data_IF_785882903398
#
_entry.id   IF_785882903398
#
_cell.length_a   1.000
_cell.length_b   1.000
_cell.length_c   1.000
_cell.angle_alpha   90.00
_cell.angle_beta   90.00
_cell.angle_gamma   90.00
#
_symmetry.space_group_name_H-M   'P 1'
#
loop_
_entity.id
_entity.type
_entity.pdbx_description
1 polymer ?
#
# COMPACT_ATOMS: atom_id res chain seq x y z
N UNK A 1 12.63 21.30 -0.31
CA UNK A 1 11.64 21.02 0.51
C UNK A 1 11.82 21.51 1.91
N UNK A 2 10.97 22.43 2.59
CA UNK A 2 11.37 22.84 3.78
C UNK A 2 11.82 21.26 4.99
N UNK A 3 12.75 21.34 5.72
CA UNK A 3 12.72 20.24 6.35
C UNK A 3 11.57 20.47 7.94
N UNK A 4 11.75 19.49 8.32
CA UNK A 4 10.58 19.30 9.61
C UNK A 4 11.23 17.76 10.41
N UNK A 5 9.99 17.77 11.43
CA UNK A 5 9.99 15.98 12.27
C UNK A 5 8.94 15.49 11.85
N UNK A 6 9.08 14.27 11.18
CA UNK A 6 8.03 13.28 10.54
C UNK A 6 8.10 11.93 11.42
N UNK A 7 6.48 11.95 12.05
CA UNK A 7 5.95 10.99 12.30
C UNK A 7 5.04 10.24 11.60
N UNK A 8 5.69 8.87 11.53
CA UNK A 8 4.87 7.67 10.27
C UNK A 8 4.35 6.88 11.48
N UNK A 9 2.81 6.99 11.17
CA UNK A 9 2.17 5.87 11.97
C UNK A 9 2.24 4.92 10.82
N UNK A 10 2.66 3.65 11.41
CA UNK A 10 2.67 2.45 10.56
C UNK A 10 4.12 2.16 9.78
N UNK A 11 5.33 2.76 10.36
CA UNK A 11 6.13 2.94 9.59
C UNK A 11 6.75 1.47 8.76
N UNK A 12 6.16 0.67 9.38
CA UNK A 12 7.04 -0.95 8.89
C UNK A 12 6.08 -1.02 7.56
N UNK A 13 4.54 -0.60 7.13
CA UNK A 13 3.96 -0.51 6.31
C UNK A 13 4.40 -0.25 4.88
N UNK A 14 3.80 -0.98 3.68
CA UNK A 14 4.25 -0.83 2.63
C UNK A 14 4.61 0.66 1.80
N UNK A 15 3.45 1.60 1.71
CA UNK A 15 4.37 3.11 2.01
C UNK A 15 5.02 3.87 3.65
N UNK A 16 5.05 3.37 4.58
CA UNK A 16 5.38 3.87 5.25
C UNK A 16 7.01 3.64 5.97
N UNK A 17 7.65 2.62 5.14
CA UNK A 17 9.06 2.27 4.93
C UNK A 17 9.09 2.55 3.71
N UNK A 18 8.53 2.98 2.38
CA UNK A 18 8.73 3.86 1.30
C UNK A 18 9.21 5.45 1.87
N UNK A 19 8.38 6.04 2.55
CA UNK A 19 8.35 7.19 3.38
C UNK A 19 9.42 7.54 4.32
N UNK A 20 9.93 6.38 4.94
CA UNK A 20 10.87 6.79 5.94
C UNK A 20 11.86 6.74 5.73
N UNK A 21 12.63 5.66 3.94
CA UNK A 21 13.62 6.01 3.50
C UNK A 21 13.74 7.28 2.89
N UNK A 22 12.65 7.78 1.83
CA UNK A 22 12.62 9.16 1.43
C UNK A 22 13.29 9.70 2.31
N UNK A 23 12.65 10.39 3.47
CA UNK A 23 12.72 11.30 4.90
C UNK A 23 13.83 11.19 5.08
N UNK A 24 14.53 9.84 5.32
CA UNK A 24 15.65 9.77 6.17
C UNK A 24 16.72 10.02 5.02
N UNK A 25 16.82 9.81 3.85
CA UNK A 25 17.84 10.15 3.20
C UNK A 25 18.02 11.74 2.60
N UNK A 26 16.78 12.55 3.49
CA UNK A 26 16.96 14.37 3.30
C UNK A 26 17.24 14.74 5.15
N UNK A 27 17.43 16.13 5.14
CA UNK A 27 17.60 16.89 6.50
C UNK A 27 15.97 16.34 7.42
N UNK A 28 15.30 15.78 7.48
CA UNK A 28 14.62 15.36 7.97
C UNK A 28 14.34 14.35 9.55
N UNK A 29 13.93 14.98 10.51
CA UNK A 29 14.51 13.76 11.61
C UNK A 29 12.88 12.55 11.57
N UNK A 30 13.14 11.62 11.90
CA UNK A 30 12.13 10.72 11.09
C UNK A 30 11.34 9.70 12.72
N UNK A 31 10.53 10.20 13.17
CA UNK A 31 10.18 8.84 14.54
C UNK A 31 8.94 8.31 13.36
N UNK A 32 9.18 7.03 13.68
CA UNK A 32 8.24 5.49 13.30
C UNK A 32 7.46 4.80 13.95
N UNK A 33 6.08 4.80 14.02
CA UNK A 33 5.25 3.59 14.90
C UNK A 33 5.05 2.20 14.55
N UNK A 34 5.03 1.56 15.38
CA UNK A 34 4.70 -0.12 14.40
C UNK A 34 4.47 -0.66 16.01
N UNK A 35 3.84 -1.45 16.10
CA UNK A 35 3.44 -2.69 17.47
C UNK A 35 4.91 -3.49 16.94
N UNK A 36 5.55 -3.60 15.77
CA UNK A 36 6.82 -4.55 15.46
C UNK A 36 7.74 -4.02 15.28
N UNK A 37 8.86 -4.39 15.46
CA UNK A 37 10.10 -3.56 14.86
C UNK A 37 10.41 -4.74 13.61
N UNK A 38 11.10 -3.88 12.46
CA UNK A 38 11.02 -4.68 10.96
C UNK A 38 12.89 -3.95 11.18
N UNK A 39 13.61 -5.50 10.66
CA UNK A 39 14.76 -5.61 9.97
C UNK A 39 15.04 -4.72 8.72
N UNK A 40 14.04 -4.15 8.16
CA UNK A 40 13.97 -3.64 6.72
C UNK A 40 13.48 -1.98 6.89
N UNK A 41 13.27 -1.36 8.24
CA UNK A 41 13.53 0.06 8.71
C UNK A 41 14.79 0.65 7.71
N UNK A 42 14.55 1.56 7.44
CA UNK A 42 16.35 2.67 6.80
C UNK A 42 17.16 2.82 8.34
N UNK A 43 18.24 2.56 8.39
CA UNK A 43 19.02 3.94 9.44
C UNK A 43 18.33 5.44 9.50
N UNK A 44 18.35 5.53 10.70
CA UNK A 44 17.88 7.24 11.38
C UNK A 44 16.72 7.41 11.13
N UNK A 45 15.45 5.92 11.40
CA UNK A 45 14.48 6.59 12.01
C UNK A 45 14.67 5.95 13.34
N UNK A 46 13.80 6.92 14.49
CA UNK A 46 13.83 6.38 15.80
C UNK A 46 12.55 5.87 15.93
N UNK A 47 12.68 4.88 16.20
CA UNK A 47 11.77 3.63 16.05
C UNK A 47 10.68 3.83 17.64
N UNK A 48 9.60 3.19 17.53
CA UNK A 48 8.79 3.53 18.75
C UNK A 48 8.11 2.50 18.59
N UNK A 49 7.77 1.73 20.00
CA UNK A 49 6.60 0.24 19.87
C UNK A 49 5.25 1.11 20.17
N UNK A 50 4.60 0.94 19.70
CA UNK A 50 3.28 1.49 19.87
C UNK A 50 1.82 0.84 19.16
N UNK A 51 1.10 0.76 19.70
CA UNK A 51 -0.21 0.06 19.63
C UNK A 51 -1.13 1.12 19.13
N UNK A 52 -1.69 1.33 18.32
CA UNK A 52 -3.00 2.56 18.37
C UNK A 52 -4.27 2.00 18.62
N UNK A 53 -4.52 0.97 19.04
CA UNK A 53 -5.67 0.32 19.46
C UNK A 53 -5.74 0.38 21.13
N UNK A 54 -4.46 0.50 21.41
CA UNK A 54 -4.16 0.84 22.92
C UNK A 54 -3.93 2.27 23.82
N UNK A 55 -4.92 3.12 24.21
CA UNK A 55 -5.31 4.55 23.96
C UNK A 55 -3.67 4.54 25.63
N UNK A 56 -3.68 3.51 26.32
CA UNK A 56 -2.36 3.83 27.36
C UNK A 56 -1.04 4.03 26.65
N UNK A 57 -0.97 2.51 25.83
CA UNK A 57 0.45 2.67 24.78
C UNK A 57 0.17 4.00 23.68
N UNK A 58 -0.51 4.27 23.35
CA UNK A 58 -0.27 5.47 22.68
C UNK A 58 0.25 6.58 23.68
N UNK A 59 -0.58 6.65 24.45
CA UNK A 59 0.01 7.96 25.28
C UNK A 59 1.64 7.60 26.01
N UNK A 60 2.18 6.98 25.98
CA UNK A 60 3.21 6.55 26.90
C UNK A 60 4.14 6.48 25.36
N UNK A 61 4.00 5.87 24.35
CA UNK A 61 4.90 6.33 23.19
C UNK A 61 5.20 7.23 21.97
N UNK A 62 4.07 8.52 22.41
CA UNK A 62 3.82 9.85 21.86
C UNK A 62 4.20 10.70 23.06
N UNK A 63 4.56 10.01 24.69
CA UNK A 63 4.60 11.56 25.02
C UNK A 63 6.01 12.17 25.08
N UNK A 64 7.43 11.84 24.78
CA UNK A 64 8.28 12.42 24.39
C UNK A 64 8.72 13.22 22.99
N UNK A 65 7.21 13.05 22.31
CA UNK A 65 7.86 13.75 20.63
C UNK A 65 7.36 15.05 20.53
N UNK A 66 7.25 15.79 21.61
CA UNK A 66 7.62 17.20 21.29
C UNK A 66 7.64 18.36 20.08
N UNK A 67 8.67 17.73 19.33
CA UNK A 67 9.25 18.16 17.93
C UNK A 67 8.91 17.95 16.96
N UNK A 68 7.57 17.00 16.88
CA UNK A 68 6.91 16.64 15.67
C UNK A 68 6.18 17.89 14.70
N UNK A 69 6.38 17.92 13.67
CA UNK A 69 5.35 18.80 12.98
C UNK A 69 4.80 18.63 11.44
N UNK A 70 5.04 17.48 11.08
CA UNK A 70 4.33 16.87 10.05
C UNK A 70 3.73 15.39 10.35
N UNK A 71 2.83 14.66 10.53
CA UNK A 71 2.22 12.87 10.87
C UNK A 71 1.72 12.74 9.20
N UNK A 72 2.28 11.23 9.10
CA UNK A 72 2.01 10.70 8.12
C UNK A 72 1.45 9.52 8.53
N UNK A 73 -0.33 8.99 8.57
CA UNK A 73 -0.95 8.06 8.68
C UNK A 73 -1.14 7.09 7.82
N UNK A 74 -0.36 6.10 7.83
CA UNK A 74 0.27 5.37 6.96
C UNK A 74 -0.49 3.65 7.16
N UNK A 75 -1.52 4.17 8.08
CA UNK A 75 -2.21 2.24 9.01
C UNK A 75 -3.45 2.42 8.82
N UNK A 76 -4.00 0.91 9.02
CA UNK A 76 -5.38 0.71 9.17
C UNK A 76 -5.29 -1.16 9.71
N UNK A 77 -6.62 -0.62 10.41
CA UNK A 77 -6.73 -2.13 10.64
C UNK A 77 -8.00 -3.10 9.80
N UNK A 78 -8.26 -4.29 9.70
CA UNK A 78 -9.20 -4.91 9.04
C UNK A 78 -9.63 -5.86 10.05
N UNK A 79 -10.90 -5.95 10.16
CA UNK A 79 -11.83 -6.76 11.07
C UNK A 79 -12.74 -7.76 10.17
N UNK A 80 -12.41 -7.66 9.47
CA UNK A 80 -13.34 -7.97 8.21
C UNK A 80 -14.83 -7.96 8.18
N UNK A 81 -15.57 -7.08 8.60
CA UNK A 81 -16.88 -6.38 9.35
C UNK A 81 -16.28 -4.54 8.99
N UNK A 82 -17.33 -4.00 7.88
CA UNK A 82 -17.17 -2.65 7.22
C UNK A 82 -17.81 -1.72 8.33
N UNK A 83 -18.54 -2.18 9.74
CA UNK A 83 -18.52 -1.46 10.72
C UNK A 83 -17.94 -1.24 11.60
N UNK A 84 -17.51 -2.46 11.95
CA UNK A 84 -16.39 -2.45 12.93
C UNK A 84 -14.86 -2.17 12.48
N UNK A 85 -15.11 -2.57 10.84
CA UNK A 85 -13.44 -1.53 10.62
C UNK A 85 -13.69 -0.11 11.04
N UNK A 86 -14.87 0.52 11.05
CA UNK A 86 -14.60 2.35 10.96
C UNK A 86 -15.06 2.41 12.82
N UNK A 87 -14.93 1.79 13.30
CA UNK A 87 -14.94 1.77 14.96
C UNK A 87 -13.19 1.98 14.97
N UNK A 88 -12.82 0.85 14.96
CA UNK A 88 -11.56 0.24 15.47
C UNK A 88 -10.50 1.21 14.95
N UNK A 89 -10.66 1.86 13.47
CA UNK A 89 -9.78 2.54 12.78
C UNK A 89 -9.75 4.20 12.95
N UNK A 90 -11.24 4.36 13.60
CA UNK A 90 -11.36 5.98 14.12
C UNK A 90 -10.80 5.62 15.65
N UNK A 91 -11.28 5.05 16.23
CA UNK A 91 -10.34 4.78 17.86
C UNK A 91 -8.92 5.29 17.82
N UNK A 92 -8.14 4.04 16.51
CA UNK A 92 -6.76 4.19 16.38
C UNK A 92 -6.26 5.52 15.87
N UNK A 93 -7.18 6.22 15.12
CA UNK A 93 -7.02 7.97 14.67
C UNK A 93 -7.17 8.74 15.86
N UNK A 94 -7.92 8.32 17.00
CA UNK A 94 -8.15 9.45 17.88
C UNK A 94 -6.99 9.66 18.56
N UNK A 95 -6.65 8.31 19.07
CA UNK A 95 -5.75 7.52 20.30
C UNK A 95 -4.25 8.19 19.56
N UNK A 96 -4.06 8.05 18.53
CA UNK A 96 -2.70 8.92 18.09
C UNK A 96 -2.78 11.04 17.89
N UNK A 97 -4.14 11.45 17.87
CA UNK A 97 -4.25 12.81 17.60
C UNK A 97 -4.40 13.44 18.76
N UNK A 98 -5.25 12.25 20.04
CA UNK A 98 -5.16 13.01 21.65
C UNK A 98 -3.88 13.05 22.27
N UNK A 99 -2.88 12.59 21.77
CA UNK A 99 -1.43 12.53 21.98
C UNK A 99 -0.52 13.29 21.18
N UNK A 100 -0.50 13.78 20.45
CA UNK A 100 -0.05 14.41 19.32
C UNK A 100 0.33 16.15 20.69
N UNK A 101 1.26 16.98 19.77
CA UNK A 101 2.28 17.90 20.15
C UNK A 101 1.16 19.10 19.68
N UNK A 102 0.70 19.70 20.46
CA UNK A 102 -0.48 21.34 19.85
C UNK A 102 0.59 22.36 18.81
N UNK A 103 1.06 21.69 18.16
CA UNK A 103 1.39 22.45 17.32
C UNK A 103 2.56 21.99 16.38
N UNK A 104 1.50 20.45 14.92
CA UNK A 104 2.21 19.90 14.19
C UNK A 104 1.24 21.23 12.86
N UNK A 105 1.89 21.14 11.84
CA UNK A 105 1.91 22.23 10.76
C UNK A 105 1.15 21.36 9.74
N UNK A 106 1.10 20.11 9.86
CA UNK A 106 0.23 19.61 8.46
C UNK A 106 0.34 17.62 9.22
N UNK A 107 -1.24 17.24 8.66
CA UNK A 107 -1.42 15.86 9.12
C UNK A 107 -1.67 14.99 7.60
N UNK A 108 -0.98 14.50 7.08
CA UNK A 108 -1.10 13.89 6.17
C UNK A 108 -1.50 12.02 6.03
N UNK A 109 -2.93 12.18 5.54
CA UNK A 109 -3.99 10.73 5.52
C UNK A 109 -3.31 10.02 4.10
N UNK A 110 -3.30 8.63 4.64
CA UNK A 110 -3.98 7.93 3.59
C UNK A 110 -4.31 6.64 3.74
N UNK A 111 -4.99 7.29 2.41
CA UNK A 111 -6.37 5.93 2.51
C UNK A 111 -6.70 5.32 1.07
N UNK A 112 -7.19 5.56 0.04
CA UNK A 112 -7.54 5.04 -1.02
C UNK A 112 -8.39 5.13 -2.40
N UNK A 113 -8.67 4.25 -3.03
CA UNK A 113 -9.98 4.11 -4.21
C UNK A 113 -11.13 3.75 -3.12
N UNK A 114 -11.12 2.77 -2.45
CA UNK A 114 -12.10 2.40 -2.14
C UNK A 114 -13.01 3.77 -1.22
N UNK A 115 -12.47 5.20 -1.49
CA UNK A 115 -13.21 6.35 -1.38
C UNK A 115 -14.27 6.18 -2.56
N UNK A 116 -14.38 5.98 -3.16
CA UNK A 116 -15.04 6.24 -4.88
C UNK A 116 -15.65 4.70 -4.80
N UNK A 117 -14.74 3.76 -4.51
CA UNK A 117 -15.25 2.09 -5.12
C UNK A 117 -16.20 1.16 -4.07
N UNK A 118 -15.77 2.12 -2.78
CA UNK A 118 -16.85 1.17 -1.36
C UNK A 118 -15.98 -0.03 -1.22
N UNK A 119 -16.07 -0.52 -0.34
CA UNK A 119 -15.90 -1.65 0.36
C UNK A 119 -15.67 -2.99 0.08
N UNK A 120 -14.54 -3.86 0.65
CA UNK A 120 -14.30 -4.94 0.26
C UNK A 120 -15.76 -5.49 0.64
N UNK A 121 -16.55 -6.53 -0.54
CA UNK A 121 -17.72 -7.04 -0.95
C UNK A 121 -18.75 -6.15 -1.36
N UNK A 122 -18.29 -4.61 -1.73
CA UNK A 122 -19.73 -4.18 -1.66
C UNK A 122 -20.29 -4.49 -3.57
N UNK A 123 -21.30 -4.34 -3.48
CA UNK A 123 -21.56 -4.49 -4.92
C UNK A 123 -20.98 -3.00 -5.88
N UNK A 124 -20.26 -2.94 -6.99
CA UNK A 124 -19.56 -1.94 -7.13
C UNK A 124 -20.36 -1.38 -8.24
N UNK A 125 -21.12 -0.47 -8.52
CA UNK A 125 -21.69 0.35 -9.09
C UNK A 125 -21.67 0.68 -10.24
N UNK A 126 -21.83 1.33 -11.29
CA UNK A 126 -22.07 2.24 -12.11
C UNK A 126 -20.78 3.47 -12.46
N UNK A 127 -19.36 2.92 -11.80
CA UNK A 127 -18.47 4.41 -11.93
C UNK A 127 -17.65 4.29 -13.32
N UNK A 128 -17.66 5.53 -13.44
CA UNK A 128 -17.13 6.63 -14.60
C UNK A 128 -15.95 6.29 -14.58
N UNK A 129 -14.71 5.78 -15.24
CA UNK A 129 -13.46 6.32 -15.11
C UNK A 129 -12.93 7.65 -16.09
N UNK A 130 -12.08 7.95 -15.99
CA UNK A 130 -11.06 8.22 -14.96
C UNK A 130 -11.59 8.95 -13.53
N UNK A 131 -11.35 8.00 -11.95
CA UNK A 131 -11.90 8.51 -11.51
C UNK A 131 -11.17 9.79 -10.82
N UNK A 132 -12.07 10.97 -10.38
CA UNK A 132 -11.49 12.08 -10.24
C UNK A 132 -11.76 12.55 -8.76
N UNK A 133 -11.06 13.35 -7.91
CA UNK A 133 -11.32 13.96 -6.90
C UNK A 133 -12.85 14.70 -6.36
N UNK A 134 -13.48 15.29 -7.64
CA UNK A 134 -14.20 15.31 -7.51
C UNK A 134 -15.82 14.82 -7.25
N UNK A 135 -15.15 13.33 -7.35
CA UNK A 135 -16.72 12.80 -7.11
C UNK A 135 -17.18 12.86 -5.46
N UNK A 136 -18.19 12.52 -5.64
CA UNK A 136 -18.85 12.26 -4.27
C UNK A 136 -18.38 10.88 -3.59
N UNK A 137 -18.25 11.05 -2.02
CA UNK A 137 -17.95 10.18 -1.04
C UNK A 137 -19.31 8.78 -1.48
N UNK A 138 -18.65 7.61 -1.98
CA UNK A 138 -19.95 6.38 -2.32
C UNK A 138 -20.51 6.79 -1.10
N UNK A 139 -22.06 6.58 -1.48
CA UNK A 139 -22.82 6.14 -0.15
C UNK A 139 -22.53 4.80 0.51
N UNK A 140 -22.84 5.13 2.32
CA UNK A 140 -22.78 3.93 2.99
C UNK A 140 -21.08 3.99 4.03
N UNK A 141 -21.13 3.60 5.24
CA UNK A 141 -20.34 3.31 6.13
C UNK A 141 -19.03 2.97 5.32
N UNK A 142 -17.52 3.93 5.16
CA UNK A 142 -16.82 3.48 4.77
C UNK A 142 -15.51 4.32 6.48
N UNK A 143 -14.78 3.61 6.69
CA UNK A 143 -13.92 3.74 7.60
C UNK A 143 -12.83 5.37 7.05
N UNK A 144 -12.63 5.37 5.61
CA UNK A 144 -12.00 6.73 5.31
C UNK A 144 -12.70 7.58 5.34
N UNK A 145 -14.48 7.59 5.12
CA UNK A 145 -14.89 9.55 5.61
C UNK A 145 -14.52 9.31 6.87
N UNK A 146 -14.96 8.65 7.67
CA UNK A 146 -14.61 8.75 9.20
C UNK A 146 -13.30 9.37 9.85
N UNK A 147 -12.06 8.71 8.83
CA UNK A 147 -11.07 9.18 9.12
C UNK A 147 -10.47 10.56 8.73
N UNK A 148 -10.98 11.21 7.56
CA UNK A 148 -11.14 12.29 7.21
C UNK A 148 -11.91 13.21 7.89
N UNK A 149 -13.08 12.76 8.30
CA UNK A 149 -14.01 13.72 9.24
C UNK A 149 -13.51 14.15 10.43
N UNK A 150 -12.82 13.51 11.08
CA UNK A 150 -12.25 13.45 12.30
C UNK A 150 -10.61 14.61 11.95
N UNK A 151 -9.93 14.19 11.00
CA UNK A 151 -9.10 14.77 10.74
C UNK A 151 -9.16 16.59 10.39
N UNK A 152 -10.17 16.55 9.60
CA UNK A 152 -10.76 17.84 9.39
C UNK A 152 -11.54 18.68 10.38
N UNK A 153 -12.04 17.80 11.27
CA UNK A 153 -12.53 18.73 12.00
C UNK A 153 -11.66 19.11 13.07
N UNK A 154 -10.56 18.28 13.62
CA UNK A 154 -9.34 18.85 14.70
C UNK A 154 -8.63 19.87 13.63
N UNK A 155 -8.61 20.04 11.99
CA UNK A 155 -7.67 21.03 11.43
C UNK A 155 -8.53 22.13 11.69
N UNK A 156 -9.93 22.24 11.79
CA UNK A 156 -10.18 24.08 12.06
C UNK A 156 -9.80 24.41 13.19
N UNK A 157 -10.03 23.27 14.35
CA UNK A 157 -9.94 23.56 15.85
C UNK A 157 -8.50 24.21 16.07
N UNK A 158 -7.41 22.95 15.94
CA UNK A 158 -6.09 23.39 16.41
C UNK A 158 -4.73 23.75 15.57
N UNK A 159 -5.56 24.21 14.13
CA UNK A 159 -4.33 25.15 13.14
C UNK A 159 -3.63 24.52 12.48
N UNK A 160 -3.87 23.50 11.96
CA UNK A 160 -2.81 22.99 10.88
C UNK A 160 -3.67 22.53 9.63
N UNK A 161 -2.83 21.65 8.49
CA UNK A 161 -2.94 21.68 7.57
C UNK A 161 -3.11 20.08 6.92
N UNK A 162 -4.26 19.93 5.98
CA UNK A 162 -4.40 18.00 5.97
C UNK A 162 -3.81 18.06 4.68
N UNK A 163 -3.79 17.28 4.75
CA UNK A 163 -3.97 16.00 2.93
C UNK A 163 -4.35 14.69 3.00
N UNK A 164 -4.94 14.17 2.18
CA UNK A 164 -5.01 12.81 1.68
C UNK A 164 -5.12 12.11 0.64
N UNK A 165 -4.11 11.43 0.47
CA UNK A 165 -3.26 10.15 -0.61
C UNK A 165 -4.34 8.97 -0.77
N UNK A 166 -5.15 9.33 -2.11
CA UNK A 166 -5.68 8.05 -2.30
C UNK A 166 -5.28 7.20 -3.38
N UNK A 167 -4.02 6.20 -3.14
CA UNK A 167 -3.77 5.75 -4.27
C UNK A 167 -4.91 4.51 -4.68
N UNK A 168 -4.37 4.09 -5.71
CA UNK A 168 -4.85 2.34 -6.08
C UNK A 168 -4.06 1.44 -5.59
N UNK A 169 -4.32 0.28 -5.90
CA UNK A 169 -3.63 -0.95 -4.83
C UNK A 169 -2.21 -0.74 -5.70
N UNK A 170 -1.85 -1.44 -4.12
CA UNK A 170 -0.02 -0.70 -3.88
C UNK A 170 0.93 -1.40 -4.44
N UNK A 171 1.98 -1.10 -5.01
CA UNK A 171 3.27 -2.33 -5.46
C UNK A 171 4.38 -1.48 -4.56
N UNK A 172 5.05 -2.05 -3.49
CA UNK A 172 5.95 -2.02 -2.63
C UNK A 172 6.53 -3.44 -2.31
N UNK A 173 7.81 -2.70 -1.70
CA UNK A 173 8.29 -3.57 -0.39
C UNK A 173 7.63 -3.33 0.86
N UNK A 174 7.11 -4.35 1.33
CA UNK A 174 6.92 -4.43 2.67
C UNK A 174 7.08 -5.90 3.14
N UNK A 175 7.71 -7.11 3.57
CA UNK A 175 7.08 -8.29 3.99
C UNK A 175 6.60 -8.30 4.76
N UNK A 176 6.22 -7.49 5.72
CA UNK A 176 5.43 -7.87 6.88
C UNK A 176 3.88 -7.32 6.80
N UNK A 177 3.49 -6.75 5.64
CA UNK A 177 2.48 -6.51 5.04
C UNK A 177 1.83 -7.57 4.01
N UNK A 178 0.52 -7.93 4.52
CA UNK A 178 0.12 -9.41 3.42
C UNK A 178 -0.94 -8.90 2.23
N UNK A 179 -1.48 -7.58 2.03
CA UNK A 179 -2.21 -7.20 1.32
C UNK A 179 -1.18 -6.20 0.00
N UNK A 180 -0.34 -7.25 -0.51
CA UNK A 180 0.90 -6.94 -1.17
C UNK A 180 0.88 -7.49 -2.82
N UNK A 181 0.48 -6.87 -3.57
CA UNK A 181 0.01 -7.80 -4.44
C UNK A 181 1.32 -8.29 -5.37
N UNK A 182 2.35 -7.22 -5.28
CA UNK A 182 3.52 -7.89 -6.25
C UNK A 182 4.56 -8.78 -5.25
N UNK A 183 4.34 -8.78 -4.15
CA UNK A 183 4.77 -10.59 -2.60
C UNK A 183 3.60 -11.44 -3.56
N UNK A 184 2.76 -11.32 -3.38
CA UNK A 184 1.71 -12.51 -3.77
C UNK A 184 1.85 -13.18 -5.03
N UNK A 185 2.35 -12.38 -6.11
CA UNK A 185 2.60 -12.71 -7.24
C UNK A 185 3.73 -13.15 -8.07
N UNK A 186 4.75 -13.03 -7.10
CA UNK A 186 6.34 -13.34 -7.12
C UNK A 186 6.29 -14.76 -6.24
N UNK A 187 5.67 -14.83 -5.15
CA UNK A 187 5.34 -15.95 -4.70
C UNK A 187 4.66 -17.46 -5.41
N UNK A 188 3.51 -16.99 -6.07
CA UNK A 188 2.73 -17.56 -6.92
C UNK A 188 3.59 -18.21 -8.41
N UNK A 189 4.61 -16.86 -9.01
CA UNK A 189 5.51 -17.17 -9.88
C UNK A 189 6.27 -18.43 -9.51
N UNK A 190 7.15 -18.03 -8.34
CA UNK A 190 8.29 -19.17 -7.98
C UNK A 190 7.99 -20.59 -7.47
N UNK A 191 6.64 -20.69 -7.26
CA UNK A 191 5.57 -22.07 -6.83
C UNK A 191 5.53 -22.42 -8.27
N UNK A 192 4.96 -21.56 -9.06
CA UNK A 192 4.48 -22.53 -10.63
C UNK A 192 6.13 -22.96 -11.32
N UNK A 193 7.33 -21.98 -10.77
CA UNK A 193 8.54 -22.58 -11.74
C UNK A 193 9.08 -23.62 -11.11
N UNK A 194 8.90 -24.05 -9.97
CA UNK A 194 9.79 -24.53 -8.56
C UNK A 194 8.93 -25.91 -8.56
N UNK A 195 7.49 -26.17 -9.14
CA UNK A 195 7.02 -27.19 -8.84
C UNK A 195 6.47 -27.44 -10.16
N UNK A 196 7.07 -26.85 -11.18
CA UNK A 196 6.59 -26.82 -12.73
C UNK A 196 5.28 -26.81 -13.20
N UNK A 197 4.58 -25.90 -12.33
CA UNK A 197 2.97 -26.08 -13.19
C UNK A 197 3.03 -24.23 -14.04
N UNK A 198 2.04 -24.47 -14.43
CA UNK A 198 1.36 -23.38 -15.46
C UNK A 198 1.61 -22.17 -14.53
N UNK A 199 2.19 -20.75 -14.81
CA UNK A 199 1.99 -19.50 -14.51
C UNK A 199 0.38 -18.88 -14.83
N UNK A 200 -0.42 -19.54 -14.83
CA UNK A 200 -2.20 -19.31 -14.79
C UNK A 200 -2.44 -18.19 -14.54
N UNK A 201 -2.69 -17.18 -15.31
CA UNK A 201 -3.68 -15.96 -14.76
C UNK A 201 -5.25 -16.26 -14.26
N UNK A 202 -5.07 -15.83 -13.33
CA UNK A 202 -5.96 -16.39 -11.85
C UNK A 202 -7.27 -15.39 -11.93
N UNK A 203 -7.72 -14.00 -12.80
CA UNK A 203 -8.42 -13.25 -12.59
C UNK A 203 -9.16 -13.26 -13.66
N UNK A 204 -10.39 -12.64 -13.59
CA UNK A 204 -11.63 -12.62 -14.20
C UNK A 204 -11.39 -12.45 -16.04
N UNK A 205 -11.80 -12.65 -16.81
CA UNK A 205 -12.38 -11.90 -18.20
C UNK A 205 -11.61 -10.38 -18.36
N UNK A 206 -12.72 -9.68 -17.72
CA UNK A 206 -12.67 -8.70 -17.76
C UNK A 206 -11.54 -7.78 -16.70
N UNK A 207 -10.86 -8.27 -15.54
CA UNK A 207 -9.92 -7.43 -15.55
C UNK A 207 -8.21 -8.33 -16.63
N UNK A 208 -8.62 -9.18 -17.05
CA UNK A 208 -7.62 -9.73 -18.10
C UNK A 208 -7.17 -8.63 -19.22
N UNK A 209 -8.57 -8.16 -20.00
CA UNK A 209 -8.47 -7.33 -20.51
C UNK A 209 -8.89 -5.67 -20.30
N UNK A 210 -9.06 -4.95 -19.22
CA UNK A 210 -9.49 -3.88 -19.20
C UNK A 210 -8.16 -2.75 -18.81
N UNK A 211 -8.20 -1.81 -19.32
CA UNK A 211 -7.54 -1.17 -18.84
C UNK A 211 -6.74 -1.03 -17.13
N UNK A 212 -5.94 -0.93 -16.37
CA UNK A 212 -5.75 -1.04 -15.18
C UNK A 212 -4.63 0.47 -14.83
N UNK A 213 -4.68 1.20 -13.75
CA UNK A 213 -3.87 1.77 -13.19
C UNK A 213 -3.10 0.82 -11.36
N UNK A 214 -1.89 0.93 -10.99
CA UNK A 214 -1.49 0.58 -10.29
C UNK A 214 -0.43 1.82 -9.27
N UNK A 215 -0.41 2.12 -7.87
CA UNK A 215 0.65 3.10 -7.43
C UNK A 215 1.60 1.98 -6.72
N UNK A 216 2.87 3.18 -7.35
CA UNK A 216 3.91 2.58 -6.23
C UNK A 216 4.21 3.33 -4.84
N UNK A 217 4.68 2.17 -4.38
CA UNK A 217 4.94 3.03 -3.03
C UNK A 217 5.94 3.65 -2.71
N UNK A 218 6.65 3.98 -3.62
CA UNK A 218 8.20 4.93 -3.47
C UNK A 218 7.22 6.30 -4.21
N UNK A 219 6.19 6.08 -4.69
CA UNK A 219 5.50 7.38 -5.81
C UNK A 219 4.56 8.50 -4.51
N UNK A 220 4.04 7.22 -3.63
CA UNK A 220 2.84 7.40 -3.09
C UNK A 220 3.70 8.37 -2.07
N UNK A 221 4.93 7.65 -1.58
CA UNK A 221 5.42 8.36 -0.27
C UNK A 221 6.04 9.70 -0.91
N UNK A 222 6.63 9.97 -2.00
CA UNK A 222 7.14 11.33 -2.77
C UNK A 222 6.02 11.91 -2.76
N UNK A 223 4.51 11.54 -3.23
CA UNK A 223 3.24 12.74 -3.41
C UNK A 223 3.20 13.11 -2.06
N UNK A 224 2.73 11.84 -0.77
CA UNK A 224 2.54 12.69 0.63
C UNK A 224 3.81 13.43 1.34
N UNK A 225 4.93 13.16 0.95
CA UNK A 225 6.20 14.43 1.27
C UNK A 225 5.20 16.02 0.24
N UNK A 226 5.48 15.52 -0.67
CA UNK A 226 4.97 16.86 -1.63
C UNK A 226 3.50 17.42 -1.23
N UNK A 227 2.48 16.81 -1.04
CA UNK A 227 1.01 17.68 -0.39
C UNK A 227 1.19 17.99 0.74
N UNK A 228 1.97 17.49 1.88
CA UNK A 228 2.40 18.04 2.97
C UNK A 228 3.55 19.23 3.10
N UNK A 229 4.24 19.73 2.04
CA UNK A 229 4.99 20.74 2.12
C UNK A 229 4.80 21.87 0.88
N UNK A 230 4.06 21.37 0.15
CA UNK A 230 3.40 22.35 -1.05
C UNK A 230 2.07 23.45 -0.52
N UNK A 231 2.79 24.60 -0.14
CA UNK A 231 1.53 25.31 0.40
C UNK A 231 0.05 25.38 -0.32
N UNK A 232 0.57 25.04 -2.01
CA UNK A 232 -1.10 25.10 -2.50
C UNK A 232 -1.82 23.73 -2.45
N UNK A 233 -0.68 22.43 -2.39
CA UNK A 233 -1.35 20.88 -1.70
C UNK A 233 -2.38 20.99 -0.44
N UNK A 234 -2.31 21.75 0.28
CA UNK A 234 -2.80 22.29 1.33
C UNK A 234 -4.54 21.72 1.43
N UNK A 235 -5.08 21.06 2.53
CA UNK A 235 -6.34 20.67 2.27
C UNK A 235 -7.20 20.34 1.48
N UNK A 236 -6.53 19.17 0.67
CA UNK A 236 -6.72 18.73 -0.04
C UNK A 236 -7.05 17.09 -0.45
N UNK A 237 -7.96 16.01 -0.42
CA UNK A 237 -7.82 15.10 -1.51
C UNK A 237 -6.90 14.84 -2.98
N UNK A 238 -6.18 13.60 -2.88
CA UNK A 238 -5.62 13.58 -3.87
C UNK A 238 -5.50 12.36 -4.67
N UNK A 239 -5.77 11.53 -5.92
CA UNK A 239 -5.56 10.72 -6.03
C UNK A 239 -4.14 10.35 -6.66
N UNK A 240 -3.52 8.86 -6.13
CA UNK A 240 -1.79 9.05 -6.47
C UNK A 240 -1.57 7.59 -7.12
N UNK A 241 -1.48 7.53 -8.19
CA UNK A 241 -0.88 6.68 -9.43
C UNK A 241 -0.29 6.85 -10.16
N UNK A 242 0.43 5.37 -10.69
CA UNK A 242 1.60 5.51 -11.45
C UNK A 242 1.78 6.67 -12.52
N UNK A 243 0.45 6.86 -13.20
CA UNK A 243 0.39 7.67 -14.57
C UNK A 243 0.45 7.07 -15.43
N UNK A 244 0.83 5.85 -15.91
CA UNK A 244 0.75 4.81 -16.99
C UNK A 244 -0.77 4.42 -16.60
N UNK A 245 -1.27 3.27 -17.71
CA UNK A 245 -2.09 2.37 -17.32
C UNK A 245 -1.42 1.16 -18.43
N UNK A 246 -1.82 0.27 -17.94
CA UNK A 246 -1.81 -1.38 -18.88
C UNK A 246 -3.10 -1.93 -18.58
N UNK A 247 -2.79 -3.36 -19.71
CA UNK A 247 -3.70 -4.79 -19.54
C UNK A 247 -3.41 -5.30 -18.42
N UNK A 248 -4.04 -6.05 -17.82
CA UNK A 248 -3.13 -7.15 -17.15
C UNK A 248 -2.14 -8.76 -17.63
N UNK A 249 -3.39 -8.91 -18.93
CA UNK A 249 -2.79 -10.01 -20.60
C UNK A 249 -1.46 -9.27 -20.58
N UNK A 250 -0.99 -8.03 -20.71
CA UNK A 250 0.31 -7.75 -21.29
C UNK A 250 1.06 -7.74 -20.10
N UNK A 251 0.85 -7.10 -18.73
CA UNK A 251 2.04 -7.49 -17.46
C UNK A 251 2.13 -8.49 -17.32
N UNK A 252 1.26 -9.87 -17.25
CA UNK A 252 1.31 -10.89 -17.26
C UNK A 252 3.03 -11.91 -17.91
N UNK A 253 2.32 -11.20 -19.05
CA UNK A 253 3.51 -11.85 -20.09
C UNK A 253 4.85 -10.97 -20.02
N UNK A 254 4.96 -9.53 -19.12
CA UNK A 254 5.92 -8.84 -18.87
C UNK A 254 6.46 -10.18 -17.24
N UNK A 255 5.46 -10.10 -16.42
CA UNK A 255 6.22 -11.03 -14.65
C UNK A 255 6.66 -12.40 -15.29
N UNK A 256 5.78 -13.16 -16.82
CA UNK A 256 6.18 -14.35 -16.73
C UNK A 256 7.50 -14.12 -17.39
N UNK A 257 7.82 -13.57 -18.14
CA UNK A 257 9.47 -13.24 -18.59
C UNK A 257 10.26 -12.77 -17.48
N UNK A 258 10.21 -12.25 -16.61
CA UNK A 258 11.04 -11.81 -15.78
C UNK A 258 11.29 -12.84 -14.79
N UNK A 259 10.21 -13.99 -14.69
CA UNK A 259 10.13 -15.44 -13.69
C UNK A 259 10.64 -16.25 -14.41
N UNK A 260 11.10 -16.36 -15.53
CA UNK A 260 11.28 -17.18 -16.97
C UNK A 260 10.28 -18.29 -16.50
N UNK A 261 9.12 -17.93 -16.93
CA UNK A 261 7.74 -18.77 -16.80
C UNK A 261 7.31 -18.85 -18.12
N UNK A 262 6.79 -19.69 -18.88
CA UNK A 262 5.70 -20.04 -19.52
C UNK A 262 4.32 -19.85 -19.45
N UNK A 263 3.39 -18.91 -20.53
CA UNK A 263 2.23 -18.59 -19.67
C UNK A 263 1.52 -19.03 -20.42
N UNK A 264 0.24 -19.78 -20.22
CA UNK A 264 -0.51 -20.52 -21.10
C UNK A 264 -1.45 -19.47 -21.92
N UNK A 265 -2.13 -19.95 -22.59
CA UNK A 265 -3.59 -19.04 -23.46
C UNK A 265 -4.32 -18.84 -22.53
N UNK A 266 -5.16 -17.59 -21.43
CA UNK A 266 -6.25 -17.65 -21.10
C UNK A 266 -7.52 -17.97 -21.58
N UNK A 267 -7.52 -19.20 -20.54
CA UNK A 267 -8.97 -19.93 -20.58
C UNK A 267 -10.43 -19.39 -20.99
N UNK A 268 -10.17 -18.19 -19.90
CA UNK A 268 -11.95 -17.75 -20.05
C UNK A 268 -12.38 -17.85 -18.68
N UNK A 269 -11.57 -18.30 -17.88
CA UNK A 269 -12.06 -18.92 -15.92
C UNK A 269 -11.44 -18.15 -15.17
N UNK A 270 -11.49 -17.64 -14.23
CA UNK A 270 -11.53 -17.17 -12.99
C UNK A 270 -10.95 -18.32 -12.10
N UNK A 271 -9.95 -18.31 -11.39
CA UNK A 271 -8.91 -19.42 -10.48
C UNK A 271 -8.80 -18.08 -9.39
N UNK A 272 -9.27 -19.55 -7.98
CA UNK A 272 -9.04 -18.46 -7.01
C UNK A 272 -7.27 -18.68 -6.43
N UNK A 273 -6.69 -18.05 -6.39
CA UNK A 273 -4.87 -18.09 -5.32
C UNK A 273 -5.42 -18.61 -4.31
N UNK A 274 -6.53 -18.24 -3.74
CA UNK A 274 -6.54 -19.02 -2.41
C UNK A 274 -6.81 -20.52 -2.14
N UNK A 275 -7.66 -20.93 -2.84
CA UNK A 275 -7.85 -22.67 -3.07
C UNK A 275 -6.61 -22.78 -4.07
N UNK A 276 -5.94 -21.69 -4.48
CA UNK A 276 -4.18 -22.78 -5.10
C UNK A 276 -3.24 -22.59 -3.76
N UNK A 277 -3.38 -22.33 -3.21
CA UNK A 277 -2.53 -21.81 -1.92
C UNK A 277 -2.62 -22.60 -0.71
N UNK A 278 -3.79 -23.65 -0.53
CA UNK A 278 -4.59 -23.88 0.61
C UNK A 278 -3.74 -25.43 1.19
N UNK A 279 -3.13 -25.97 0.16
CA UNK A 279 -2.10 -27.03 0.38
C UNK A 279 -0.96 -27.07 -0.35
N UNK A 280 -0.51 -25.87 -0.48
CA UNK A 280 0.93 -25.04 -0.87
C UNK A 280 1.80 -24.87 -0.16
N UNK A 281 1.52 -25.10 1.78
CA UNK A 281 2.31 -24.75 2.86
C UNK A 281 3.67 -25.86 2.53
N UNK A 282 3.61 -26.87 2.66
CA UNK A 282 4.69 -28.06 2.42
C UNK A 282 6.00 -27.64 1.22
N UNK A 283 4.75 -27.57 0.31
CA UNK A 283 5.90 -26.79 -1.11
C UNK A 283 6.87 -25.43 -0.38
N UNK A 284 6.38 -24.65 -0.10
CA UNK A 284 6.51 -23.60 0.18
C UNK A 284 7.91 -23.62 1.22
N UNK A 285 7.38 -24.09 2.29
CA UNK A 285 8.84 -24.78 3.23
C UNK A 285 9.87 -25.54 2.32
N UNK A 286 9.79 -26.41 1.34
CA UNK A 286 10.84 -26.84 1.18
C UNK A 286 11.61 -25.92 0.23
N UNK A 287 10.98 -24.91 -0.40
CA UNK A 287 11.44 -24.24 -1.29
C UNK A 287 12.63 -22.97 -0.25
N UNK A 288 12.01 -22.68 0.45
CA UNK A 288 12.44 -21.47 1.75
C UNK A 288 13.73 -22.49 2.34
N UNK A 289 13.77 -23.84 2.86
CA UNK A 289 14.83 -24.57 2.93
C UNK A 289 15.82 -24.28 2.11
N UNK A 290 15.59 -24.87 0.60
CA UNK A 290 16.48 -25.08 -0.67
C UNK A 290 17.07 -24.23 -0.69
N UNK A 291 16.77 -22.38 -0.98
CA UNK A 291 17.35 -21.74 -1.17
C UNK A 291 17.78 -20.52 -0.05
N UNK A 292 17.22 -21.31 0.97
CA UNK A 292 18.04 -20.13 2.48
C UNK A 292 17.34 -19.31 2.57
N UNK A 293 15.93 -19.30 2.40
CA UNK A 293 15.22 -17.64 1.93
C UNK A 293 15.14 -17.45 4.06
N UNK A 294 14.38 -16.24 3.77
CA UNK A 294 13.80 -15.72 5.48
C UNK A 294 12.76 -17.13 5.59
N UNK A 295 12.65 -17.08 6.73
CA UNK A 295 11.60 -17.89 6.87
C UNK A 295 9.88 -17.30 7.22
N UNK A 296 9.73 -17.96 6.06
CA UNK A 296 7.91 -17.16 5.90
C UNK A 296 7.06 -18.16 6.13
N UNK A 297 5.90 -17.68 6.34
CA UNK A 297 4.41 -18.62 6.67
C UNK A 297 3.82 -18.36 5.54
N UNK A 298 3.70 -19.30 4.66
CA UNK A 298 2.65 -18.99 3.11
C UNK A 298 1.32 -18.29 3.29
N UNK A 299 0.31 -18.66 4.56
CA UNK A 299 -0.81 -18.43 4.54
C UNK A 299 -0.44 -16.93 5.25
N UNK A 300 0.55 -16.14 6.04
CA UNK A 300 0.86 -14.71 6.46
C UNK A 300 1.57 -13.97 5.75
N UNK A 301 2.08 -14.37 4.96
CA UNK A 301 3.32 -13.64 3.91
C UNK A 301 2.39 -12.61 2.54
N UNK A 302 1.13 -13.19 2.47
CA UNK A 302 0.11 -12.47 1.78
C UNK A 302 -1.44 -12.94 1.64
N UNK A 303 -2.16 -11.83 1.85
CA UNK A 303 -3.43 -12.31 1.72
C UNK A 303 -3.98 -12.63 0.45
N UNK A 304 -4.15 -13.87 0.77
CA UNK A 304 -4.68 -14.50 -0.71
C UNK A 304 -6.19 -13.87 -1.07
N UNK A 305 -7.06 -13.88 -0.09
CA UNK A 305 -7.99 -13.35 -0.34
C UNK A 305 -8.19 -12.10 -1.06
N UNK A 306 -7.15 -11.22 -0.89
CA UNK A 306 -7.29 -10.15 -1.43
C UNK A 306 -6.56 -9.86 -3.05
N UNK A 307 -5.49 -10.88 -3.05
CA UNK A 307 -4.99 -11.10 -4.67
C UNK A 307 -6.73 -11.40 -5.56
N UNK A 308 -7.30 -12.15 -4.82
CA UNK A 308 -8.67 -13.18 -5.44
C UNK A 308 -9.69 -11.53 -6.35
N UNK A 309 -9.68 -10.59 -5.03
CA UNK A 309 -10.52 -9.22 -4.80
C UNK A 309 -10.09 -8.81 -5.84
N UNK A 310 -8.74 -8.57 -6.03
CA UNK A 310 -8.14 -7.34 -7.29
C UNK A 310 -8.39 -8.20 -8.69
N UNK A 311 -8.44 -9.43 -8.61
CA UNK A 311 -7.68 -10.32 -9.75
C UNK A 311 -9.87 -10.01 -10.58
N UNK A 312 -10.34 -10.14 -9.61
CA UNK A 312 -12.01 -10.31 -9.49
C UNK A 312 -12.54 -8.96 -9.84
N UNK A 313 -12.20 -7.99 -9.75
CA UNK A 313 -12.42 -6.66 -10.04
C UNK A 313 -13.59 -6.72 -11.36
N UNK A 314 -15.07 -6.03 -10.76
CA UNK A 314 -15.92 -6.36 -12.09
C UNK A 314 -15.94 -4.81 -12.97
N UNK A 315 -14.70 -4.06 -12.68
CA UNK A 315 -14.80 -2.23 -13.07
C UNK A 315 -13.49 -2.63 -13.96
N UNK A 316 -13.38 -1.76 -15.01
CA UNK A 316 -11.91 -1.01 -15.25
C UNK A 316 -11.89 0.32 -13.76
N UNK A 317 -10.75 -0.12 -13.41
CA UNK A 317 -10.45 1.32 -12.57
C UNK A 317 -9.15 2.45 -12.91
N UNK A 318 -9.07 3.32 -13.44
CA UNK A 318 -8.20 4.33 -13.87
C UNK A 318 -8.56 5.53 -12.83
N UNK A 319 -7.68 6.14 -12.69
CA UNK A 319 -7.73 7.35 -11.76
C UNK A 319 -6.78 8.72 -12.28
N UNK A 320 -7.34 9.59 -12.31
CA UNK A 320 -7.29 10.91 -12.89
C UNK A 320 -5.96 11.66 -12.08
N UNK A 321 -4.76 11.95 -12.51
CA UNK A 321 -3.50 12.93 -11.98
C UNK A 321 -3.91 14.11 -12.38
N UNK A 322 -4.54 14.97 -12.83
CA UNK A 322 -4.74 16.17 -13.65
C UNK A 322 -4.71 17.03 -12.41
N UNK A 323 -5.03 17.06 -11.24
CA UNK A 323 -5.41 17.93 -10.16
C UNK A 323 -3.77 18.10 -9.41
N UNK A 324 -3.32 17.28 -9.37
CA UNK A 324 -1.66 17.10 -8.70
C UNK A 324 -0.65 17.54 -9.37
N UNK A 325 -1.14 17.25 -11.06
CA UNK A 325 0.42 17.54 -11.37
C UNK A 325 0.06 19.26 -12.41
N UNK A 326 -1.08 19.76 -12.27
CA UNK A 326 -1.50 21.28 -12.44
C UNK A 326 -0.53 22.00 -10.86
N UNK A 327 -0.73 21.50 -9.82
CA UNK A 327 -0.13 21.64 -8.46
C UNK A 327 1.01 21.47 -8.54
N UNK A 328 1.51 20.87 -9.57
CA UNK A 328 3.28 20.71 -9.77
C UNK A 328 3.94 19.51 -9.36
N UNK A 329 3.11 18.37 -8.88
CA UNK A 329 3.44 16.94 -8.64
C UNK A 329 3.65 16.10 -10.41
N UNK A 330 4.82 15.74 -10.80
CA UNK A 330 5.02 15.87 -11.87
C UNK A 330 5.84 13.85 -12.04
N UNK A 331 6.16 13.84 -11.01
CA UNK A 331 6.68 12.49 -11.06
C UNK A 331 5.73 11.41 -11.31
N UNK A 332 6.23 10.87 -11.99
CA UNK A 332 5.43 9.77 -12.79
C UNK A 332 6.85 8.22 -12.36
N UNK A 333 5.73 6.85 -12.67
CA UNK A 333 6.83 5.72 -12.35
C UNK A 333 6.17 4.51 -13.28
N UNK A 334 6.84 4.03 -14.00
CA UNK A 334 6.79 2.75 -14.79
C UNK A 334 6.10 1.87 -14.11
N UNK A 335 4.84 1.48 -14.08
CA UNK A 335 4.14 -0.39 -13.36
C UNK A 335 4.71 -1.38 -13.63
N UNK A 336 5.24 -1.62 -14.90
CA UNK A 336 6.00 -2.97 -15.21
C UNK A 336 7.48 -2.74 -14.57
N UNK A 337 8.17 -1.61 -14.17
CA UNK A 337 9.36 -1.37 -13.81
C UNK A 337 9.41 -1.20 -11.98
N UNK A 338 8.11 -0.90 -11.53
CA UNK A 338 7.59 -0.74 -10.31
C UNK A 338 7.61 -2.09 -9.57
N UNK A 339 6.98 -3.57 -10.85
CA UNK A 339 6.84 -4.77 -10.10
C UNK A 339 8.34 -5.48 -9.97
N UNK A 340 9.27 -5.03 -11.26
CA UNK A 340 10.32 -6.05 -11.04
C UNK A 340 11.46 -5.39 -10.30
N UNK A 341 11.31 -3.83 -10.36
CA UNK A 341 11.88 -3.30 -8.59
C UNK A 341 11.33 -4.03 -7.13
N UNK A 342 10.06 -4.38 -7.58
CA UNK A 342 10.35 -4.12 -6.24
C UNK A 342 10.59 -5.90 -5.77
N UNK A 343 10.45 -7.18 -6.95
CA UNK A 343 10.63 -8.23 -7.41
C UNK A 343 12.18 -8.60 -6.72
N UNK A 344 13.19 -7.17 -6.99
CA UNK A 344 14.35 -7.29 -7.03
C UNK A 344 14.57 -7.26 -5.50
N UNK A 345 13.74 -6.41 -4.79
CA UNK A 345 14.18 -5.90 -3.59
C UNK A 345 13.79 -7.35 -2.56
N UNK A 346 12.47 -8.19 -2.97
CA UNK A 346 11.87 -9.36 -2.35
C UNK A 346 13.23 -10.02 -2.69
N UNK A 347 14.45 -9.94 -3.65
CA UNK A 347 15.09 -10.96 -3.75
C UNK A 347 16.69 -10.75 -2.80
N UNK A 348 16.80 -9.71 -3.10
CA UNK A 348 17.60 -8.37 -2.22
C UNK A 348 17.48 -9.54 -0.34
N UNK A 349 16.35 -9.12 -0.33
CA UNK A 349 15.50 -9.45 1.11
C UNK A 349 15.82 -10.99 1.71
N UNK A 350 16.35 -12.09 0.29
CA UNK A 350 15.95 -13.37 0.37
C UNK A 350 14.53 -13.64 0.83
N UNK A 351 13.71 -13.10 0.53
CA UNK A 351 12.27 -13.38 0.50
C UNK A 351 11.71 -14.36 -0.42
N UNK A 352 11.89 -14.13 -1.44
CA UNK A 352 12.07 -15.19 -2.91
C UNK A 352 13.24 -15.23 -3.70
N UNK A 353 13.67 -16.69 -3.70
CA UNK A 353 14.76 -16.97 -4.99
C UNK A 353 15.44 -16.21 -5.94
N UNK A 354 16.52 -16.15 -5.79
CA UNK A 354 17.35 -14.95 -6.70
C UNK A 354 17.53 -15.45 -8.05
N UNK A 355 16.84 -16.46 -8.45
CA UNK A 355 17.05 -16.95 -9.84
C UNK A 355 18.18 -17.56 -10.12
N UNK A 356 18.12 -18.78 -11.06
CA UNK A 356 19.00 -19.21 -11.42
C UNK A 356 20.18 -18.34 -12.34
N UNK A 357 21.37 -17.98 -10.97
CA UNK A 357 22.39 -16.87 -11.84
C UNK A 357 22.59 -16.34 -13.15
N UNK A 358 22.17 -15.67 -13.71
CA UNK A 358 22.89 -14.56 -14.26
C UNK A 358 22.88 -13.35 -14.02
N UNK A 359 23.57 -12.98 -13.27
CA UNK A 359 24.74 -11.75 -13.37
C UNK A 359 24.55 -11.10 -14.59
N UNK A 360 23.52 -10.37 -15.28
CA UNK A 360 24.05 -9.23 -16.43
C UNK A 360 24.81 -8.31 -15.63
#
# INVERSE_FOLDING_TARGET
MSSGTALIAGVTGVVGISLARRLVSTDWKVYGLSRRQSDFLPGGVNHILCDLQDASKCADGLKTLKDVTHVFYTTWVSTMDPEKDCDVNRSMLANLMDNLPSKIKHFALLTGAKHYIGNFGDVIGDIVTPIKETMERRPGRNFYHDLEDEVFGRAKTENFTWSVARPMAIVGFAPNTTMNIATGLAIYATLCKEMNLPFQFFGGEKMFNCLSDLSDAEQVADHMIWESTEPKAANQGYNVVNGDVFRWKQMWAAIAKYFNLEVPEYNGEAASLTAFMDDKTDAWETIVKKYGLYKTDLQKICAWWFMDVVGMLPIEVVMDMANSRELGFLKYQNTEKSFFKTFDYLKEANIIPKGDGNRL
#
